data_IF_502043352097
#
_entry.id   IF_502043352097
#
_cell.length_a   1.000
_cell.length_b   1.000
_cell.length_c   1.000
_cell.angle_alpha   90.00
_cell.angle_beta   90.00
_cell.angle_gamma   90.00
#
_symmetry.space_group_name_H-M   'P 1'
#
loop_
_entity.id
_entity.type
_entity.pdbx_description
1 polymer ?
#
# COMPACT_ATOMS: atom_id res chain seq x y z
N UNK A 1 3.76 -25.45 -17.14
CA UNK A 1 2.86 -23.83 -17.29
C UNK A 1 1.52 -24.36 -16.48
N UNK A 2 0.75 -25.51 -17.11
CA UNK A 2 -0.76 -25.85 -16.49
C UNK A 2 -0.71 -26.14 -15.14
N UNK A 3 0.01 -27.13 -15.00
CA UNK A 3 -0.30 -27.55 -13.37
C UNK A 3 0.30 -26.02 -12.21
N UNK A 4 1.01 -25.21 -12.62
CA UNK A 4 0.81 -23.67 -12.06
C UNK A 4 -0.05 -22.84 -12.14
N UNK A 5 -0.53 -22.72 -13.16
CA UNK A 5 -1.98 -22.24 -13.44
C UNK A 5 -3.49 -23.11 -12.93
N UNK A 6 -3.50 -24.58 -12.61
CA UNK A 6 -4.57 -24.60 -11.94
C UNK A 6 -4.44 -24.70 -10.18
N UNK A 7 -3.20 -24.48 -9.96
CA UNK A 7 -2.78 -23.79 -8.96
C UNK A 7 -3.44 -22.55 -8.04
N UNK A 8 -3.22 -22.17 -9.37
CA UNK A 8 -3.29 -20.29 -9.53
C UNK A 8 -5.07 -20.39 -9.03
N UNK A 9 -5.54 -21.45 -10.40
CA UNK A 9 -6.98 -21.17 -10.66
C UNK A 9 -7.54 -21.82 -9.20
N UNK A 10 -7.23 -22.56 -9.02
CA UNK A 10 -7.81 -23.00 -7.27
C UNK A 10 -7.52 -22.40 -5.98
N UNK A 11 -6.52 -21.35 -5.98
CA UNK A 11 -6.47 -20.36 -5.28
C UNK A 11 -7.19 -19.24 -5.45
N UNK A 12 -7.23 -18.98 -6.43
CA UNK A 12 -7.97 -17.69 -7.13
C UNK A 12 -9.95 -18.10 -7.16
N UNK A 13 -10.14 -19.31 -7.00
CA UNK A 13 -11.57 -19.32 -6.74
C UNK A 13 -11.95 -18.76 -5.00
N UNK A 14 -13.39 -17.85 -5.83
CA UNK A 14 -13.62 -17.45 -4.76
C UNK A 14 -14.15 -17.41 -3.60
N UNK A 15 -14.59 -18.85 -3.71
CA UNK A 15 -14.90 -19.67 -2.50
C UNK A 15 -13.78 -19.92 -1.53
N UNK A 16 -12.49 -20.00 -2.11
CA UNK A 16 -11.63 -20.31 -1.43
C UNK A 16 -10.47 -18.87 -0.93
N UNK A 17 -10.66 -17.79 -1.91
CA UNK A 17 -9.68 -16.55 -2.31
C UNK A 17 -10.39 -15.50 -0.62
N UNK A 18 -11.76 -15.34 -0.97
CA UNK A 18 -12.38 -14.66 -0.31
C UNK A 18 -12.29 -14.66 1.54
N UNK A 19 -12.65 -16.15 1.58
CA UNK A 19 -12.75 -16.40 3.03
C UNK A 19 -11.03 -16.39 3.66
N UNK A 20 -10.14 -16.70 2.70
CA UNK A 20 -8.59 -16.74 3.32
C UNK A 20 -8.10 -15.62 3.15
N UNK A 21 -8.25 -14.46 2.32
CA UNK A 21 -8.34 -13.09 2.81
C UNK A 21 -8.96 -12.62 4.09
N UNK A 22 -10.00 -12.61 4.41
CA UNK A 22 -10.46 -12.30 5.13
C UNK A 22 -9.98 -12.99 6.89
N UNK A 23 -9.31 -13.75 6.80
CA UNK A 23 -9.04 -14.51 7.73
C UNK A 23 -7.71 -13.97 7.69
N UNK A 24 -6.67 -14.32 6.94
CA UNK A 24 -5.36 -13.60 6.91
C UNK A 24 -5.23 -11.94 7.21
N UNK A 25 -6.29 -11.55 6.90
CA UNK A 25 -6.57 -10.08 6.91
C UNK A 25 -6.07 -9.53 9.11
N UNK A 26 -7.05 -10.29 9.43
CA UNK A 26 -6.84 -9.83 10.96
C UNK A 26 -5.09 -10.27 11.64
N UNK A 27 -4.26 -11.29 10.72
CA UNK A 27 -3.37 -11.36 11.54
C UNK A 27 -1.83 -10.46 11.01
N UNK A 28 -2.31 -10.00 9.42
CA UNK A 28 -1.64 -8.83 8.84
C UNK A 28 -1.99 -7.40 9.45
N UNK A 29 -3.35 -7.46 9.83
CA UNK A 29 -3.39 -5.78 10.55
C UNK A 29 -4.51 -6.08 11.78
N UNK A 30 -3.65 -6.77 13.04
CA UNK A 30 -4.30 -7.11 14.24
C UNK A 30 -4.82 -6.04 15.10
N UNK A 31 -6.21 -6.34 15.01
CA UNK A 31 -7.47 -5.44 15.56
C UNK A 31 -7.30 -5.18 17.27
N UNK A 32 -6.56 -6.19 17.67
CA UNK A 32 -6.25 -6.31 19.06
C UNK A 32 -4.65 -7.06 20.06
N UNK A 33 -4.50 -6.97 20.92
CA UNK A 33 -2.99 -7.01 21.47
C UNK A 33 -2.99 -8.21 21.69
N UNK A 34 -3.95 -9.45 21.29
CA UNK A 34 -3.68 -10.74 21.27
C UNK A 34 -3.06 -11.16 19.81
N UNK A 35 -3.41 -10.24 18.92
CA UNK A 35 -3.14 -10.95 17.24
C UNK A 35 -2.09 -10.23 17.60
N UNK A 36 -1.61 -9.14 17.56
CA UNK A 36 -0.51 -8.38 17.56
C UNK A 36 0.71 -8.88 18.18
N UNK A 37 0.65 -9.68 19.29
CA UNK A 37 1.42 -10.64 19.81
C UNK A 37 1.96 -11.63 18.92
N UNK A 38 1.13 -12.17 18.05
CA UNK A 38 0.51 -13.31 16.78
C UNK A 38 1.96 -13.12 15.82
N UNK A 39 1.18 -11.47 15.19
CA UNK A 39 1.64 -11.29 14.42
C UNK A 39 3.51 -10.25 14.64
N UNK A 40 4.11 -10.18 16.00
CA UNK A 40 5.21 -9.92 16.67
C UNK A 40 6.05 -11.36 16.41
N UNK A 41 5.68 -12.38 16.99
CA UNK A 41 5.95 -13.66 16.78
C UNK A 41 6.53 -14.43 15.32
N UNK A 42 5.39 -13.87 14.60
CA UNK A 42 5.46 -14.49 13.04
C UNK A 42 6.03 -13.37 12.22
N UNK A 43 6.93 -12.52 12.91
CA UNK A 43 7.83 -10.93 11.87
C UNK A 43 6.49 -10.63 10.63
N UNK A 44 5.68 -10.40 11.09
CA UNK A 44 4.84 -10.19 10.25
C UNK A 44 4.42 -8.60 9.96
N UNK A 45 5.06 -8.29 10.85
CA UNK A 45 4.96 -6.99 11.05
C UNK A 45 6.56 -5.89 10.42
N UNK A 46 7.44 -6.84 10.10
CA UNK A 46 8.85 -6.91 8.51
C UNK A 46 8.20 -6.43 7.92
N UNK A 47 6.91 -6.80 6.76
CA UNK A 47 6.39 -6.24 5.84
C UNK A 47 6.77 -5.02 5.97
N UNK A 48 6.31 -3.47 6.75
CA UNK A 48 6.35 -2.76 6.62
C UNK A 48 7.41 -1.88 6.98
N UNK A 49 8.81 -2.58 6.43
CA UNK A 49 10.05 -2.28 6.53
C UNK A 49 10.74 -1.90 5.38
N UNK A 50 11.44 -1.25 5.25
CA UNK A 50 12.42 -0.99 3.86
C UNK A 50 12.60 -2.04 2.96
N UNK A 51 13.07 -2.92 3.75
CA UNK A 51 13.61 -4.46 3.37
C UNK A 51 12.05 -5.11 3.24
N UNK A 52 11.33 -4.98 3.72
CA UNK A 52 9.83 -5.86 3.28
C UNK A 52 9.22 -5.00 2.22
N UNK A 53 9.27 -3.46 1.82
CA UNK A 53 8.92 -3.08 0.81
C UNK A 53 9.98 -3.30 -0.56
N UNK A 54 10.97 -3.85 -0.34
CA UNK A 54 11.93 -3.86 -1.19
C UNK A 54 11.59 -5.69 -1.89
N UNK A 55 11.43 -6.70 -1.18
CA UNK A 55 10.34 -7.85 -1.01
C UNK A 55 9.18 -7.79 -2.00
N UNK A 56 8.18 -7.17 -0.94
CA UNK A 56 6.90 -7.06 -1.56
C UNK A 56 6.94 -6.15 -3.09
N UNK A 57 7.57 -5.26 -3.64
CA UNK A 57 7.64 -5.33 -4.99
C UNK A 57 8.16 -6.09 -5.60
N UNK A 58 9.27 -6.28 -5.14
CA UNK A 58 10.11 -7.38 -6.21
C UNK A 58 9.27 -8.80 -6.47
N UNK A 59 8.43 -9.25 -5.77
CA UNK A 59 7.52 -10.25 -6.06
C UNK A 59 6.44 -9.37 -6.48
N UNK A 60 6.05 -8.23 -6.34
CA UNK A 60 4.71 -7.57 -7.50
C UNK A 60 5.44 -7.76 -8.94
N UNK A 61 6.49 -6.88 -8.64
CA UNK A 61 7.20 -7.36 -10.58
C UNK A 61 7.44 -8.10 -10.92
N UNK A 62 7.82 -9.49 -10.36
CA UNK A 62 8.27 -10.30 -10.96
C UNK A 62 6.97 -11.34 -11.38
N UNK A 63 5.82 -10.73 -10.35
CA UNK A 63 4.95 -11.75 -10.46
C UNK A 63 4.19 -11.18 -12.13
N UNK A 64 4.59 -10.05 -12.35
CA UNK A 64 3.91 -9.15 -13.62
C UNK A 64 5.23 -9.61 -14.90
N UNK A 65 5.85 -10.04 -14.37
CA UNK A 65 7.11 -9.86 -15.45
C UNK A 65 6.95 -11.66 -15.47
N UNK A 66 6.48 -12.09 -14.96
CA UNK A 66 6.22 -13.82 -15.30
C UNK A 66 4.94 -14.05 -15.72
N UNK A 67 3.87 -13.35 -15.59
CA UNK A 67 2.43 -13.14 -16.13
C UNK A 67 2.80 -12.60 -17.54
N UNK A 68 3.64 -11.83 -18.09
CA UNK A 68 4.13 -11.62 -19.16
C UNK A 68 4.36 -12.63 -19.85
N UNK A 69 4.98 -13.73 -19.40
CA UNK A 69 5.41 -15.04 -20.51
C UNK A 69 4.10 -15.98 -21.08
N UNK A 70 2.72 -15.27 -20.74
CA UNK A 70 1.69 -15.88 -20.90
C UNK A 70 0.99 -15.19 -21.97
N UNK A 71 0.60 -15.58 -23.14
CA UNK A 71 -0.05 -14.64 -24.38
C UNK A 71 -1.28 -14.13 -23.91
N UNK A 72 -1.99 -15.09 -22.84
CA UNK A 72 -3.38 -14.93 -22.58
C UNK A 72 -3.19 -13.96 -21.32
N UNK A 73 -2.60 -13.88 -20.93
CA UNK A 73 -2.21 -12.74 -19.93
C UNK A 73 -1.82 -11.01 -20.75
N UNK A 74 -0.69 -11.23 -20.89
CA UNK A 74 -0.30 -10.19 -22.04
C UNK A 74 -1.58 -9.44 -22.97
N UNK A 75 -2.47 -10.47 -23.68
CA UNK A 75 -3.92 -9.94 -24.14
C UNK A 75 -4.55 -8.52 -23.13
N UNK A 76 -4.78 -9.09 -21.87
CA UNK A 76 -5.37 -8.68 -20.70
C UNK A 76 -4.86 -7.19 -20.26
N UNK A 77 -3.11 -7.50 -20.08
CA UNK A 77 -3.03 -6.33 -19.30
C UNK A 77 -2.32 -5.47 -20.32
N UNK A 78 -1.74 -5.54 -21.51
CA UNK A 78 -1.71 -4.88 -22.61
C UNK A 78 -2.91 -3.61 -22.87
N UNK A 79 -4.24 -4.36 -23.07
CA UNK A 79 -5.31 -3.46 -23.44
C UNK A 79 -5.20 -2.16 -22.45
N UNK A 80 -5.58 -1.24 -24.06
CA UNK A 80 -5.43 0.65 -23.52
C UNK A 80 -5.85 0.48 -21.95
N UNK A 81 -7.42 0.56 -21.63
CA UNK A 81 -8.20 0.29 -20.56
C UNK A 81 -7.64 -0.57 -19.11
N UNK A 82 -7.05 -1.78 -19.74
CA UNK A 82 -6.20 -2.22 -18.29
C UNK A 82 -4.88 -1.55 -17.84
N UNK A 83 -4.16 -0.75 -18.75
CA UNK A 83 -2.66 -0.30 -18.54
C UNK A 83 -3.18 0.62 -17.09
N UNK A 84 -4.03 1.36 -16.95
CA UNK A 84 -3.64 2.49 -16.17
C UNK A 84 -4.23 1.22 -14.79
N UNK A 85 -5.22 0.36 -14.60
CA UNK A 85 -5.39 -0.21 -14.13
C UNK A 85 -3.93 -1.00 -13.40
N UNK A 86 -3.31 -1.66 -14.40
CA UNK A 86 -1.88 -2.09 -13.86
C UNK A 86 -0.90 -0.69 -12.84
N UNK A 87 -0.84 0.03 -13.20
CA UNK A 87 -0.05 0.86 -12.81
C UNK A 87 -0.96 1.32 -11.26
N UNK A 88 -2.21 1.32 -11.02
CA UNK A 88 -3.21 1.91 -10.07
C UNK A 88 -2.94 0.68 -8.87
N UNK A 89 -2.46 -0.63 -9.35
CA UNK A 89 -2.11 -1.66 -8.15
C UNK A 89 -0.86 -1.69 -7.61
N UNK A 90 0.09 -1.06 -8.48
CA UNK A 90 1.55 -0.67 -7.89
C UNK A 90 1.32 0.71 -6.75
N UNK A 91 0.28 1.30 -7.54
CA UNK A 91 0.45 2.83 -5.90
C UNK A 91 -0.60 2.36 -5.28
N UNK A 92 -1.56 1.53 -5.16
CA UNK A 92 -2.39 0.64 -3.88
C UNK A 92 -1.68 0.07 -3.13
N UNK A 93 -0.39 -0.57 -3.52
CA UNK A 93 0.56 -1.15 -2.84
C UNK A 93 1.45 -0.60 -2.30
N UNK A 94 2.04 0.44 -3.18
CA UNK A 94 2.63 1.49 -2.72
C UNK A 94 2.47 2.59 -1.22
N UNK A 95 1.32 3.45 -1.88
CA UNK A 95 0.34 4.14 -0.58
C UNK A 95 -0.19 3.25 1.10
N UNK A 96 -0.75 1.91 0.62
CA UNK A 96 -0.68 0.82 1.61
C UNK A 96 0.16 0.94 2.48
N UNK A 97 1.86 0.00 2.13
CA UNK A 97 2.71 0.24 2.47
C UNK A 97 3.22 1.33 2.99
N UNK A 98 3.78 2.41 2.37
CA UNK A 98 4.11 3.84 3.11
C UNK A 98 3.15 4.01 4.11
N UNK A 99 1.81 4.06 4.48
CA UNK A 99 1.09 4.25 5.48
C UNK A 99 1.18 3.38 6.85
N UNK A 100 1.42 2.19 6.44
CA UNK A 100 2.07 1.29 7.80
C UNK A 100 3.30 1.47 8.04
N UNK A 101 4.38 2.06 7.21
CA UNK A 101 5.48 2.20 7.23
C UNK A 101 5.36 2.89 8.37
N UNK A 102 5.24 4.66 8.15
CA UNK A 102 4.65 5.84 8.91
C UNK A 102 4.44 5.18 10.17
N UNK A 103 3.14 4.62 10.28
CA UNK A 103 2.76 3.90 11.75
C UNK A 103 3.53 3.56 12.23
N UNK A 104 4.20 2.35 11.66
CA UNK A 104 4.98 1.86 12.08
C UNK A 104 6.12 3.13 13.33
N UNK A 105 6.49 4.25 12.45
CA UNK A 105 7.88 4.70 12.99
C UNK A 105 6.99 5.95 13.90
N UNK A 106 6.12 5.96 14.34
CA UNK A 106 4.95 6.48 15.05
C UNK A 106 4.66 6.08 15.80
N UNK A 107 4.85 4.52 15.67
CA UNK A 107 4.44 3.67 17.49
C UNK A 107 5.97 3.47 18.21
N UNK A 108 6.91 3.49 17.07
CA UNK A 108 8.58 3.87 17.72
C UNK A 108 8.81 5.26 18.52
N UNK A 109 8.30 6.85 18.06
CA UNK A 109 8.41 7.40 18.64
C UNK A 109 7.34 7.23 19.52
N UNK A 110 6.27 7.41 20.19
CA UNK A 110 5.22 7.07 21.01
C UNK A 110 6.60 6.29 21.85
N UNK A 111 6.66 5.26 21.64
CA UNK A 111 7.50 4.11 22.29
C UNK A 111 8.49 5.03 22.83
N UNK A 112 9.05 5.70 22.24
CA UNK A 112 10.19 6.67 23.06
C UNK A 112 9.86 8.30 24.08
N UNK A 113 8.08 8.23 23.90
CA UNK A 113 7.57 9.66 24.39
C UNK A 113 7.78 10.67 23.89
N UNK A 114 8.12 10.84 22.50
CA UNK A 114 8.04 11.43 21.77
C UNK A 114 6.12 11.83 20.66
N UNK A 115 6.11 12.55 20.51
CA UNK A 115 5.23 13.08 19.54
C UNK A 115 4.59 12.62 18.43
N UNK A 116 3.51 11.85 17.14
CA UNK A 116 4.00 11.52 15.94
C UNK A 116 4.45 11.93 15.16
N UNK A 117 4.79 11.56 14.26
CA UNK A 117 6.08 12.53 13.15
C UNK A 117 5.17 13.97 12.58
N UNK A 118 3.74 13.88 12.22
CA UNK A 118 2.66 14.96 11.93
C UNK A 118 2.45 15.76 12.74
N UNK A 119 2.64 15.63 13.80
CA UNK A 119 2.78 16.74 14.64
C UNK A 119 3.47 17.77 14.56
N UNK A 120 4.80 17.87 14.29
CA UNK A 120 5.62 18.46 13.66
C UNK A 120 5.13 19.90 12.70
N UNK A 121 5.04 18.74 11.73
CA UNK A 121 3.92 19.74 10.43
C UNK A 121 2.65 20.27 10.80
N UNK A 122 2.03 20.20 11.83
CA UNK A 122 1.18 20.80 12.40
C UNK A 122 1.43 21.76 13.11
N UNK A 123 2.76 22.70 13.83
CA UNK A 123 3.03 23.55 14.06
C UNK A 123 3.52 24.87 12.63
N UNK A 124 3.22 24.22 11.83
CA UNK A 124 3.48 25.50 10.77
C UNK A 124 1.85 25.72 10.29
N UNK A 125 1.70 27.01 10.13
CA UNK A 125 0.12 27.38 10.00
C UNK A 125 -0.03 27.44 8.80
N UNK A 126 -0.54 26.53 7.82
CA UNK A 126 -1.09 26.70 6.57
C UNK A 126 -1.97 27.30 6.17
N UNK A 127 -1.85 28.78 5.30
CA UNK A 127 -2.91 29.38 4.85
C UNK A 127 -3.61 28.75 4.24
N UNK A 128 -5.07 28.47 4.66
CA UNK A 128 -6.16 28.06 4.64
C UNK A 128 -7.45 28.95 4.28
N UNK A 129 -8.49 28.80 4.00
CA UNK A 129 -9.60 29.62 3.78
C UNK A 129 -9.98 30.52 5.00
N UNK A 130 -10.06 32.02 5.16
CA UNK A 130 -9.64 32.60 4.16
C UNK A 130 -8.41 33.61 3.43
N UNK A 131 -7.53 32.56 3.77
CA UNK A 131 -6.05 33.38 3.40
C UNK A 131 -5.97 33.02 2.22
N UNK A 132 -6.04 31.62 1.78
CA UNK A 132 -5.95 31.22 0.29
C UNK A 132 -6.51 32.47 -0.95
N UNK A 133 -7.65 32.99 -0.57
CA UNK A 133 -7.96 34.18 -1.54
C UNK A 133 -7.21 35.32 -1.49
N UNK A 134 -6.18 35.71 -0.76
CA UNK A 134 -5.50 36.40 -0.90
C UNK A 134 -3.86 36.55 -2.02
N UNK A 135 -3.45 35.13 -1.67
CA UNK A 135 -2.80 34.57 -2.91
C UNK A 135 -3.53 34.18 -4.26
N UNK A 136 -4.39 33.72 -4.29
CA UNK A 136 -5.37 34.03 -5.68
C UNK A 136 -4.99 35.37 -6.54
N UNK A 137 -5.57 36.46 -5.59
CA UNK A 137 -5.84 37.46 -5.74
C UNK A 137 -4.57 38.38 -6.17
N UNK A 138 -3.37 37.72 -5.60
CA UNK A 138 -2.16 38.40 -6.32
C UNK A 138 -1.88 37.62 -7.28
N UNK A 139 -1.89 36.65 -7.20
CA UNK A 139 -1.65 35.92 -8.95
C UNK A 139 -2.59 36.38 -10.23
N UNK A 140 -4.09 36.73 -9.52
CA UNK A 140 -4.69 37.36 -10.64
C UNK A 140 -4.48 38.77 -10.99
N UNK A 141 -3.40 39.45 -10.57
CA UNK A 141 -3.03 40.40 -10.72
C UNK A 141 -1.49 40.80 -11.36
N UNK A 142 -0.92 39.35 -11.56
CA UNK A 142 0.55 38.99 -11.72
C UNK A 142 0.59 38.52 -13.06
N UNK A 143 -0.70 37.96 -13.57
CA UNK A 143 -0.91 37.12 -14.33
C UNK A 143 -1.85 37.56 -15.63
N UNK A 144 -2.26 38.66 -15.12
CA UNK A 144 -3.32 40.01 -16.11
C UNK A 144 -2.77 40.41 -16.70
#
# INVERSE_FOLDING_TARGET
>A
MEHLKEIINTLTNPKILFPSILFLYFFIFPPNDYLLKINKRLKLYNIWTKKGAVVLFSLLIGFFAFGLTDPNFQKIVAKPDNVPIVGLIFLVVFFLWLSMYQARENDQRIAQGKLPNEAEDAKEKILVWPDLVYIEFIALILCA
#
